data_IF_194204846299
#
_entry.id   IF_194204846299
#
_cell.length_a   1.000
_cell.length_b   1.000
_cell.length_c   1.000
_cell.angle_alpha   90.00
_cell.angle_beta   90.00
_cell.angle_gamma   90.00
#
_symmetry.space_group_name_H-M   'P 1'
#
loop_
_entity.id
_entity.type
_entity.pdbx_description
1 polymer ?
#
# COMPACT_ATOMS: atom_id res chain seq x y z
N UNK A 1 -20.21 -5.70 -13.79
CA UNK A 1 -18.95 -5.61 -13.27
C UNK A 1 -19.12 -5.59 -11.22
N UNK A 2 -18.43 -6.34 -10.47
CA UNK A 2 -18.48 -6.28 -9.73
C UNK A 2 -17.65 -5.00 -9.24
N UNK A 3 -18.85 -4.31 -8.46
CA UNK A 3 -17.87 -2.87 -7.35
C UNK A 3 -16.91 -3.34 -6.50
N UNK A 4 -15.46 -3.05 -7.06
CA UNK A 4 -14.43 -3.20 -6.10
C UNK A 4 -14.53 -2.99 -4.46
N UNK A 5 -14.30 -3.30 -3.43
CA UNK A 5 -13.80 -2.81 -2.11
C UNK A 5 -13.05 -1.47 -2.26
N UNK A 6 -12.76 -0.81 -1.27
CA UNK A 6 -11.77 0.13 -0.64
C UNK A 6 -10.26 -0.75 -0.56
N UNK A 7 -10.94 -1.97 0.52
CA UNK A 7 -9.88 -2.49 0.63
C UNK A 7 -8.90 -3.60 -0.46
N UNK A 8 -10.16 -3.99 -1.31
CA UNK A 8 -9.03 -4.50 -2.65
C UNK A 8 -8.45 -3.11 -3.49
N UNK A 9 -9.17 -2.37 -3.65
CA UNK A 9 -8.40 -1.32 -4.76
C UNK A 9 -7.15 -0.76 -3.67
N UNK A 10 -7.42 -0.75 -2.14
CA UNK A 10 -5.80 -0.46 -1.72
C UNK A 10 -4.82 -1.79 -2.19
N UNK A 11 -5.69 -3.15 -1.80
CA UNK A 11 -4.27 -3.89 -2.00
C UNK A 11 -4.01 -4.37 -3.26
N UNK A 12 -4.65 -3.78 -4.79
CA UNK A 12 -4.20 -3.68 -5.82
C UNK A 12 -3.38 -2.42 -6.00
N UNK A 13 -3.09 -1.11 -5.26
CA UNK A 13 -2.06 -0.47 -5.44
C UNK A 13 -0.86 -0.85 -4.63
N UNK A 14 -0.97 -1.35 -2.94
CA UNK A 14 0.40 -1.64 -2.64
C UNK A 14 0.60 -2.97 -3.69
N UNK A 15 0.48 -4.17 -3.81
CA UNK A 15 0.81 -4.97 -4.63
C UNK A 15 1.13 -4.71 -5.93
N UNK A 16 0.81 -3.79 -6.35
CA UNK A 16 1.36 -3.21 -7.75
C UNK A 16 3.04 -2.31 -7.55
N UNK A 17 2.98 -1.41 -6.28
CA UNK A 17 3.96 -1.21 -5.93
C UNK A 17 4.77 -1.53 -5.21
N UNK A 18 4.50 -2.34 -5.00
CA UNK A 18 5.48 -4.01 -4.21
C UNK A 18 5.92 -4.29 -5.64
N UNK A 19 5.70 -4.54 -6.53
CA UNK A 19 6.34 -5.33 -7.58
C UNK A 19 6.85 -4.39 -8.28
N UNK A 20 6.83 -3.03 -8.32
CA UNK A 20 7.40 -1.79 -8.52
C UNK A 20 9.18 -1.56 -7.88
N UNK A 21 8.99 -1.47 -6.81
CA UNK A 21 9.93 -1.66 -5.75
C UNK A 21 11.02 -3.07 -6.19
N UNK A 22 10.19 -4.55 -6.59
CA UNK A 22 11.25 -5.52 -6.69
C UNK A 22 11.91 -5.26 -7.87
N UNK A 23 11.29 -4.63 -8.64
CA UNK A 23 11.68 -4.49 -10.14
C UNK A 23 12.99 -2.75 -10.38
N UNK A 24 12.81 -2.52 -9.26
CA UNK A 24 13.69 -1.17 -8.64
C UNK A 24 13.36 -0.12 -9.30
N UNK A 25 12.57 0.50 -9.56
CA UNK A 25 11.44 1.67 -9.73
C UNK A 25 11.23 2.28 -8.47
N UNK A 26 11.65 2.68 -7.56
CA UNK A 26 10.63 2.98 -6.75
C UNK A 26 10.34 4.71 -6.92
N UNK A 27 10.08 5.51 -7.37
CA UNK A 27 9.68 6.91 -8.00
C UNK A 27 7.99 6.65 -8.34
N UNK A 28 7.51 5.45 -8.71
CA UNK A 28 5.85 5.46 -8.83
C UNK A 28 5.15 5.83 -8.15
N UNK A 29 4.34 6.81 -8.51
CA UNK A 29 3.10 7.14 -7.58
C UNK A 29 1.92 7.06 -8.19
N UNK A 30 0.58 6.25 -7.78
CA UNK A 30 -0.37 5.81 -7.68
C UNK A 30 -1.27 7.16 -7.44
N UNK A 31 -2.28 7.30 -8.54
CA UNK A 31 -3.44 8.21 -8.25
C UNK A 31 -4.69 7.72 -8.18
N UNK A 32 -4.58 8.07 -7.31
CA UNK A 32 -6.55 7.50 -6.49
C UNK A 32 -7.60 8.70 -6.17
N UNK A 33 -8.32 8.40 -6.01
CA UNK A 33 -9.32 9.86 -5.84
C UNK A 33 -11.04 9.28 -5.90
N UNK A 34 -11.49 10.33 -5.02
CA UNK A 34 -12.95 9.93 -4.66
C UNK A 34 -13.04 10.93 -2.92
N UNK A 35 -14.24 10.06 -2.04
CA UNK A 35 -14.55 10.87 -1.19
C UNK A 35 -13.45 10.73 0.08
N UNK A 36 -13.51 11.83 0.88
CA UNK A 36 -12.46 11.79 1.95
C UNK A 36 -12.73 10.48 2.77
N UNK A 37 -13.72 9.87 2.85
CA UNK A 37 -14.27 8.79 3.41
C UNK A 37 -13.36 7.33 3.44
N UNK A 38 -13.59 7.59 1.68
CA UNK A 38 -12.65 6.34 1.36
C UNK A 38 -10.83 6.40 1.20
N UNK A 39 -10.78 8.00 0.97
CA UNK A 39 -9.09 7.99 1.47
C UNK A 39 -8.95 7.67 3.17
N UNK A 40 -9.55 8.28 3.66
CA UNK A 40 -9.47 7.48 5.41
C UNK A 40 -9.57 6.08 5.65
N UNK A 41 -10.27 5.21 5.27
CA UNK A 41 -10.37 3.91 4.95
C UNK A 41 -8.89 3.38 4.42
N UNK A 42 -8.47 3.94 3.48
CA UNK A 42 -7.39 3.39 2.26
C UNK A 42 -6.48 3.44 3.22
N UNK A 43 -5.67 4.47 4.61
CA UNK A 43 -5.23 4.96 5.19
C UNK A 43 -5.07 3.56 6.33
N UNK A 44 -6.40 3.50 6.26
CA UNK A 44 -6.55 2.17 7.91
C UNK A 44 -6.32 0.98 6.95
N UNK A 45 -6.28 0.97 5.82
CA UNK A 45 -6.01 -0.70 5.21
C UNK A 45 -4.33 -0.50 4.85
N UNK A 46 -3.24 0.76 5.20
CA UNK A 46 -2.27 0.79 4.83
C UNK A 46 -1.67 0.57 6.15
N UNK A 47 -1.68 1.21 7.36
CA UNK A 47 -1.62 0.84 8.94
C UNK A 47 -1.98 -0.60 8.94
N UNK A 48 -3.11 -1.16 8.61
CA UNK A 48 -2.99 -2.85 8.84
C UNK A 48 -1.90 -3.71 8.10
N UNK A 49 -1.31 -3.10 7.00
CA UNK A 49 -0.28 -3.68 6.01
C UNK A 49 1.14 -3.70 6.52
N UNK A 50 0.99 -2.34 7.29
CA UNK A 50 2.57 -2.25 7.66
C UNK A 50 2.79 -2.96 9.37
N UNK A 51 1.38 -2.85 10.16
CA UNK A 51 1.39 -3.90 11.08
C UNK A 51 1.63 -4.87 11.11
N UNK A 52 0.98 -5.75 10.20
CA UNK A 52 0.47 -6.77 9.86
C UNK A 52 2.39 -7.65 9.08
N UNK A 53 2.83 -6.66 8.34
CA UNK A 53 4.65 -7.23 7.76
C UNK A 53 5.31 -7.09 8.86
N UNK A 54 5.40 -5.99 9.72
CA UNK A 54 5.93 -6.15 11.43
C UNK A 54 6.11 -7.20 11.53
N UNK A 55 4.58 -7.28 11.55
CA UNK A 55 4.65 -8.70 13.09
C UNK A 55 5.53 -10.38 11.80
N UNK A 56 5.05 -10.18 10.74
CA UNK A 56 5.35 -11.62 10.20
C UNK A 56 6.77 -11.51 10.32
N UNK A 57 7.79 -10.07 9.98
CA UNK A 57 9.20 -10.13 9.79
C UNK A 57 9.78 -10.35 11.58
N UNK A 58 9.16 -9.94 12.84
CA UNK A 58 9.07 -10.29 13.96
C UNK A 58 9.16 -11.92 14.14
N UNK A 59 7.66 -12.60 13.85
CA UNK A 59 7.90 -13.96 13.71
C UNK A 59 8.73 -14.94 12.75
N UNK A 60 9.54 -14.40 12.09
CA UNK A 60 10.56 -15.00 10.74
C UNK A 60 9.86 -15.16 9.99
N UNK A 61 8.17 -15.37 9.46
CA UNK A 61 7.49 -15.51 8.29
C UNK A 61 8.11 -14.85 7.26
N UNK A 62 8.49 -13.82 7.39
CA UNK A 62 9.16 -13.31 6.01
C UNK A 62 10.51 -13.12 6.33
N UNK A 63 11.70 -12.52 4.99
CA UNK A 63 12.95 -11.95 5.56
C UNK A 63 13.35 -10.44 5.71
N UNK A 64 14.41 -10.87 5.59
CA UNK A 64 14.78 -8.44 6.40
C UNK A 64 14.87 -7.88 4.85
N UNK A 65 15.15 -8.57 3.89
CA UNK A 65 14.55 -8.13 2.44
C UNK A 65 13.69 -8.11 1.54
N UNK A 66 12.39 -8.66 2.32
CA UNK A 66 11.14 -9.02 1.58
C UNK A 66 10.47 -7.70 2.81
N UNK A 67 10.76 -7.95 3.59
CA UNK A 67 10.00 -6.78 4.90
C UNK A 67 10.75 -5.49 4.57
N UNK A 68 11.99 -5.60 3.80
CA UNK A 68 12.48 -3.80 3.25
C UNK A 68 11.73 -3.46 1.99
N UNK A 69 11.56 -4.69 1.61
CA UNK A 69 10.59 -4.42 0.21
C UNK A 69 8.86 -3.79 0.51
N UNK A 70 8.63 -4.36 1.29
CA UNK A 70 7.16 -4.12 1.73
C UNK A 70 7.33 -2.89 2.18
N UNK A 71 8.30 -2.58 3.47
CA UNK A 71 8.04 -0.94 4.06
C UNK A 71 8.43 0.03 2.59
N UNK A 72 9.03 -0.49 1.86
CA UNK A 72 9.35 1.01 0.69
C UNK A 72 8.34 0.64 -0.29
N UNK A 73 7.40 0.03 -0.10
CA UNK A 73 6.27 -0.11 -1.19
C UNK A 73 4.82 0.41 0.24
N UNK A 74 4.70 0.43 1.14
CA UNK A 74 3.56 0.89 1.61
C UNK A 74 4.06 2.29 1.62
N UNK A 75 5.40 2.85 2.05
CA UNK A 75 5.95 4.39 1.79
C UNK A 75 5.79 4.93 0.47
N UNK A 76 5.63 4.68 -0.37
CA UNK A 76 4.68 4.55 -2.00
C UNK A 76 3.34 4.60 -1.87
N UNK A 77 2.83 3.67 -1.37
CA UNK A 77 1.44 3.89 -1.33
C UNK A 77 0.77 5.37 -0.25
N UNK A 78 1.70 4.96 1.22
CA UNK A 78 1.35 6.06 1.68
C UNK A 78 1.86 7.78 0.93
N UNK A 79 2.69 8.17 0.19
CA UNK A 79 2.79 9.36 -0.30
C UNK A 79 1.74 9.20 -1.70
N UNK A 80 1.26 8.24 -2.34
CA UNK A 80 -0.07 7.91 -3.31
C UNK A 80 -1.61 8.33 -2.71
N UNK A 81 -1.36 8.05 -1.16
CA UNK A 81 -2.99 8.87 -0.64
C UNK A 81 -2.76 10.28 0.09
N UNK A 82 -1.72 10.31 0.36
CA UNK A 82 -1.49 11.77 0.36
C UNK A 82 -1.54 12.97 -0.90
N UNK A 83 -1.16 12.48 -1.59
CA UNK A 83 -1.68 13.20 -3.36
C UNK A 83 -2.76 12.70 -3.72
N UNK A 84 -3.76 12.04 -2.47
CA UNK A 84 -5.23 11.69 -3.49
C UNK A 84 -6.22 12.81 -3.42
N UNK A 85 -6.72 12.61 -4.93
CA UNK A 85 -7.45 13.65 -5.00
C UNK A 85 -9.26 13.78 -4.88
N UNK A 86 -9.51 14.56 -4.01
CA UNK A 86 -10.54 14.51 -3.24
C UNK A 86 -11.97 15.04 -4.75
N UNK A 87 -13.09 13.93 -4.88
CA UNK A 87 -14.27 14.75 -5.57
C UNK A 87 -15.45 14.32 -4.54
#
# INVERSE_FOLDING_TARGET
MKKETIAQETRRGYAYLKQKVKDGDNKVMLHFSGSMRKRTMMFQELFRYESDSKIDFELGIISEEEYLMEKEALSLLEQSLISFELI
#
